data_IF_185129939631
#
_entry.id   IF_185129939631
#
_cell.length_a   1.000
_cell.length_b   1.000
_cell.length_c   1.000
_cell.angle_alpha   90.00
_cell.angle_beta   90.00
_cell.angle_gamma   90.00
#
_symmetry.space_group_name_H-M   'P 1'
#
loop_
_entity.id
_entity.type
_entity.pdbx_description
1 polymer ?
#
# COMPACT_ATOMS: atom_id res chain seq x y z
N UNK A 1 -14.30 -19.22 19.83
CA UNK A 1 -14.08 -18.06 19.14
C UNK A 1 -14.47 -18.17 17.65
N UNK A 2 -15.52 -18.06 16.56
CA UNK A 2 -15.68 -18.44 15.39
C UNK A 2 -14.91 -18.06 14.87
N UNK A 3 -14.29 -19.20 13.83
CA UNK A 3 -13.22 -19.05 12.51
C UNK A 3 -13.80 -17.89 11.74
N UNK A 4 -13.65 -16.84 11.60
CA UNK A 4 -13.74 -15.56 10.69
C UNK A 4 -12.77 -15.81 9.27
N UNK A 5 -13.50 -16.34 8.63
CA UNK A 5 -13.80 -16.06 6.66
C UNK A 5 -12.53 -16.90 6.34
N UNK A 6 -13.07 -18.28 6.01
CA UNK A 6 -12.61 -19.12 5.16
C UNK A 6 -13.87 -18.85 3.80
N UNK A 7 -13.95 -17.68 3.47
CA UNK A 7 -14.36 -18.19 1.89
C UNK A 7 -13.49 -18.37 1.13
N UNK A 8 -13.92 -19.76 0.21
CA UNK A 8 -13.05 -20.08 -1.08
C UNK A 8 -13.40 -18.92 -2.13
N UNK A 9 -12.15 -18.39 -2.16
CA UNK A 9 -12.18 -17.17 -2.90
C UNK A 9 -12.22 -17.66 -4.42
N UNK A 10 -12.88 -17.18 -5.29
CA UNK A 10 -13.18 -17.96 -6.94
C UNK A 10 -12.31 -17.57 -8.00
N UNK A 11 -10.86 -17.05 -7.28
CA UNK A 11 -9.60 -16.75 -8.34
C UNK A 11 -8.71 -16.73 -7.40
N UNK A 12 -7.58 -17.20 -7.83
CA UNK A 12 -6.44 -16.95 -7.45
C UNK A 12 -5.72 -15.98 -6.87
N UNK A 13 -5.21 -15.38 -6.12
CA UNK A 13 -4.66 -14.42 -5.20
C UNK A 13 -3.51 -13.82 -6.19
N UNK A 14 -3.12 -13.53 -7.38
CA UNK A 14 -2.06 -13.68 -8.16
C UNK A 14 -0.58 -12.60 -7.24
N UNK A 15 -1.31 -11.35 -6.62
CA UNK A 15 0.06 -10.96 -6.20
C UNK A 15 -0.43 -10.33 -4.56
N UNK A 16 -0.01 -10.49 -3.78
CA UNK A 16 0.07 -9.99 -2.35
C UNK A 16 1.37 -9.32 -2.02
N UNK A 17 0.48 -7.96 -2.21
CA UNK A 17 1.50 -7.02 -1.16
C UNK A 17 1.27 -6.54 0.15
N UNK A 18 2.44 -6.64 0.52
CA UNK A 18 2.73 -6.63 2.47
C UNK A 18 3.22 -5.57 2.33
N UNK A 19 2.62 -4.24 2.95
CA UNK A 19 3.45 -3.08 3.71
C UNK A 19 3.36 -3.25 4.88
N UNK A 20 5.09 -2.91 5.26
CA UNK A 20 5.58 -3.03 6.84
C UNK A 20 5.86 -1.68 7.04
N UNK A 21 5.33 -2.00 8.33
CA UNK A 21 5.78 -0.58 9.15
C UNK A 21 6.45 -0.65 11.02
N UNK A 22 7.23 0.07 11.20
CA UNK A 22 7.63 -0.14 12.65
C UNK A 22 6.35 0.19 13.45
N UNK A 23 6.15 -0.90 14.97
CA UNK A 23 5.30 -0.63 15.85
C UNK A 23 5.08 0.59 16.86
N UNK A 24 4.01 1.26 16.38
CA UNK A 24 3.61 2.52 16.98
C UNK A 24 4.34 3.64 16.33
N UNK A 25 4.73 3.51 15.15
CA UNK A 25 4.95 4.15 13.88
C UNK A 25 3.92 4.78 12.84
N UNK A 26 3.11 5.96 12.50
CA UNK A 26 2.61 6.22 11.60
C UNK A 26 2.97 5.21 10.14
N UNK A 27 1.80 4.66 9.62
CA UNK A 27 2.17 3.76 8.36
C UNK A 27 2.34 4.57 6.81
N UNK A 28 1.60 6.02 6.68
CA UNK A 28 2.05 7.35 5.98
C UNK A 28 2.02 8.54 6.63
N UNK A 29 2.85 9.58 6.69
CA UNK A 29 2.32 10.67 6.65
C UNK A 29 1.90 11.25 5.39
N UNK A 30 1.18 12.51 6.01
CA UNK A 30 1.20 13.67 5.07
C UNK A 30 2.44 14.50 4.51
N UNK A 31 2.65 14.80 3.73
CA UNK A 31 3.49 16.11 3.26
C UNK A 31 2.54 16.94 2.59
N UNK A 32 3.45 18.06 2.82
CA UNK A 32 2.80 19.79 1.99
C UNK A 32 3.30 19.37 0.74
N UNK A 33 2.35 20.45 -0.13
CA UNK A 33 2.75 20.36 -2.11
C UNK A 33 4.09 20.43 -2.37
N UNK A 34 4.61 21.33 -1.38
CA UNK A 34 6.11 21.81 -1.94
C UNK A 34 7.37 20.47 -2.33
N UNK A 35 6.82 19.39 -1.19
CA UNK A 35 7.53 17.98 -0.88
C UNK A 35 7.19 17.21 -2.47
N UNK A 36 5.84 17.26 -2.21
CA UNK A 36 5.51 16.55 -3.64
C UNK A 36 5.70 16.83 -5.13
N UNK A 37 5.64 18.27 -5.27
CA UNK A 37 6.57 19.10 -6.43
C UNK A 37 7.91 18.75 -6.26
N UNK A 38 8.47 18.34 -6.02
CA UNK A 38 10.34 18.12 -5.48
C UNK A 38 10.59 16.52 -5.85
N UNK A 39 9.68 15.74 -5.50
CA UNK A 39 9.76 14.33 -5.27
C UNK A 39 9.05 13.72 -6.82
N UNK A 40 8.96 14.63 -7.44
CA UNK A 40 7.94 14.19 -8.87
C UNK A 40 9.03 13.31 -9.68
N UNK A 41 10.26 13.73 -9.62
CA UNK A 41 11.24 13.16 -10.55
C UNK A 41 11.29 11.43 -10.42
N UNK A 42 11.57 11.08 -8.54
CA UNK A 42 11.39 10.32 -8.37
C UNK A 42 10.01 8.97 -8.19
N UNK A 43 8.65 9.56 -8.70
CA UNK A 43 7.82 8.93 -9.56
C UNK A 43 7.95 7.88 -10.95
N UNK A 44 7.17 6.24 -10.66
CA UNK A 44 7.32 5.94 -11.79
C UNK A 44 6.32 6.11 -12.58
N UNK A 45 6.86 6.03 -14.30
CA UNK A 45 5.78 6.57 -15.45
C UNK A 45 4.72 5.71 -14.73
N UNK A 46 3.71 6.74 -15.70
CA UNK A 46 2.19 5.62 -15.67
C UNK A 46 2.07 5.22 -17.07
N UNK A 47 2.02 4.06 -17.15
CA UNK A 47 1.46 2.93 -18.67
C UNK A 47 0.43 3.91 -19.26
N UNK A 48 0.16 4.20 -19.93
CA UNK A 48 -0.94 4.75 -20.53
C UNK A 48 -2.15 3.24 -20.99
#
# INVERSE_FOLDING_TARGET
MPDVHTRPRSDPVRFLVTMLCEPGKPMLTLVEDEELTRREHLRAPRPS
#
